data_IF_296513587659
#
_entry.id   IF_296513587659
#
_cell.length_a   1.000
_cell.length_b   1.000
_cell.length_c   1.000
_cell.angle_alpha   90.00
_cell.angle_beta   90.00
_cell.angle_gamma   90.00
#
_symmetry.space_group_name_H-M   'P 1'
#
loop_
_entity.id
_entity.type
_entity.pdbx_description
1 polymer ?
#
# COMPACT_ATOMS: atom_id res chain seq x y z
N UNK A 1 14.87 13.68 24.80
CA UNK A 1 14.41 12.60 23.92
C UNK A 1 14.48 12.76 22.73
N UNK A 2 15.42 12.68 21.63
CA UNK A 2 15.29 12.87 19.85
C UNK A 2 14.16 11.43 19.95
N UNK A 3 12.99 11.62 18.97
CA UNK A 3 12.06 10.97 18.25
C UNK A 3 11.41 11.65 17.75
N UNK A 4 11.13 11.94 16.43
CA UNK A 4 10.01 12.39 15.29
C UNK A 4 11.15 13.70 14.68
N UNK A 5 11.62 12.59 13.45
CA UNK A 5 12.12 13.16 12.16
C UNK A 5 13.16 13.82 12.71
N UNK A 6 14.14 13.39 11.81
CA UNK A 6 15.55 14.15 10.77
C UNK A 6 15.08 14.54 9.76
N UNK A 7 14.62 15.69 9.51
CA UNK A 7 14.61 17.17 9.40
C UNK A 7 15.63 18.21 8.77
N UNK A 8 16.05 17.68 7.49
CA UNK A 8 16.94 18.52 6.51
C UNK A 8 16.38 18.19 4.81
N UNK A 9 15.56 17.82 4.75
CA UNK A 9 14.43 17.66 3.70
C UNK A 9 12.92 17.23 2.97
N UNK A 10 12.44 17.25 4.57
CA UNK A 10 11.12 17.17 4.91
C UNK A 10 10.94 18.02 6.15
N UNK A 11 10.90 19.51 5.78
CA UNK A 11 10.30 20.16 6.97
C UNK A 11 8.77 20.38 7.33
N UNK A 12 8.28 19.17 8.24
CA UNK A 12 7.20 19.27 8.77
C UNK A 12 6.61 20.54 9.47
N UNK A 13 6.25 21.28 8.88
CA UNK A 13 6.29 22.74 9.88
C UNK A 13 4.64 22.18 10.70
N UNK A 14 4.05 22.68 11.79
CA UNK A 14 3.16 22.37 12.77
C UNK A 14 1.71 23.46 11.64
N UNK A 15 0.91 22.72 11.42
CA UNK A 15 -0.32 22.74 10.35
C UNK A 15 -0.42 21.65 9.40
N UNK A 16 -1.38 22.10 8.36
CA UNK A 16 -1.68 21.10 7.35
C UNK A 16 -0.54 19.99 7.12
N UNK A 17 -0.09 18.89 6.86
CA UNK A 17 1.32 18.23 7.36
C UNK A 17 1.82 18.04 5.31
N UNK A 18 2.04 19.70 4.90
CA UNK A 18 2.72 19.66 3.49
C UNK A 18 3.80 19.04 3.35
N UNK A 19 4.38 18.44 2.45
CA UNK A 19 5.69 17.74 2.01
C UNK A 19 6.25 18.69 0.90
N UNK A 20 7.31 19.46 2.07
CA UNK A 20 8.08 20.22 1.09
C UNK A 20 9.31 19.96 1.26
N UNK A 21 9.13 18.83 -0.87
CA UNK A 21 10.43 18.54 -1.25
C UNK A 21 11.49 19.46 -1.66
N UNK A 22 12.79 19.73 -1.00
CA UNK A 22 14.10 20.62 -1.49
C UNK A 22 14.76 19.79 -2.31
N UNK A 23 15.45 20.11 -3.07
CA UNK A 23 16.36 19.94 -4.11
C UNK A 23 17.57 19.68 -3.10
N UNK A 24 18.50 19.64 -3.92
CA UNK A 24 20.20 19.70 -3.40
C UNK A 24 20.33 20.54 -4.35
N UNK A 25 20.45 21.78 -3.50
CA UNK A 25 20.86 23.08 -3.52
C UNK A 25 22.46 23.05 -4.80
N UNK A 26 23.35 22.26 -3.70
CA UNK A 26 24.48 22.36 -4.19
C UNK A 26 25.05 21.40 -5.63
N UNK A 27 23.56 20.59 -5.96
CA UNK A 27 23.59 19.97 -7.12
C UNK A 27 22.79 20.67 -8.23
N UNK A 28 22.42 21.81 -7.73
CA UNK A 28 20.71 22.82 -8.75
C UNK A 28 22.14 23.24 -9.77
N UNK A 29 21.56 22.91 -11.05
CA UNK A 29 23.06 23.36 -11.83
C UNK A 29 22.15 24.01 -12.99
N UNK A 30 22.41 25.16 -14.18
CA UNK A 30 21.89 25.84 -14.81
C UNK A 30 22.30 25.10 -16.13
N UNK A 31 22.24 24.27 -17.51
CA UNK A 31 22.18 24.29 -18.45
C UNK A 31 22.90 25.88 -19.62
N UNK A 32 23.80 25.27 -20.67
CA UNK A 32 24.15 26.13 -21.73
C UNK A 32 22.52 26.53 -22.45
N UNK A 33 21.51 26.40 -22.09
CA UNK A 33 20.45 26.44 -22.85
C UNK A 33 19.27 27.52 -21.79
N UNK A 34 19.62 27.01 -20.90
CA UNK A 34 19.22 27.85 -19.53
C UNK A 34 18.39 27.48 -18.75
N UNK A 35 18.20 25.96 -18.86
CA UNK A 35 17.67 25.09 -17.72
C UNK A 35 18.02 25.25 -16.79
N UNK A 36 16.94 25.39 -15.63
CA UNK A 36 17.91 24.79 -13.92
C UNK A 36 17.43 23.26 -13.61
N UNK A 37 18.38 22.74 -13.59
CA UNK A 37 18.18 21.62 -13.60
C UNK A 37 17.87 20.76 -11.94
N UNK A 38 16.92 20.66 -11.48
CA UNK A 38 16.76 20.24 -9.66
C UNK A 38 17.14 18.83 -9.73
N UNK A 39 18.12 18.52 -8.51
CA UNK A 39 18.26 17.84 -8.29
C UNK A 39 18.30 17.01 -7.12
N UNK A 40 17.29 16.17 -6.70
CA UNK A 40 16.67 15.47 -5.74
C UNK A 40 17.53 14.09 -4.93
N UNK A 41 18.08 13.77 -4.10
CA UNK A 41 18.21 12.43 -3.47
C UNK A 41 17.64 11.08 -3.60
N UNK A 42 17.84 10.29 -3.63
CA UNK A 42 16.88 8.81 -3.35
C UNK A 42 16.41 9.04 -1.87
N UNK A 43 15.13 8.97 -1.58
CA UNK A 43 14.65 8.40 -0.67
C UNK A 43 13.98 7.60 0.30
N UNK A 44 13.96 6.96 1.37
CA UNK A 44 13.71 5.54 1.79
C UNK A 44 12.10 6.50 2.72
N UNK A 45 11.17 5.78 2.79
CA UNK A 45 10.19 5.99 4.10
C UNK A 45 10.78 5.37 5.37
N UNK A 46 10.67 6.79 6.13
CA UNK A 46 11.08 6.78 7.86
C UNK A 46 10.73 5.53 8.29
N UNK A 47 11.85 4.84 8.82
CA UNK A 47 10.91 3.85 10.00
C UNK A 47 11.98 2.86 11.13
N UNK A 48 11.55 4.16 12.07
CA UNK A 48 12.34 3.75 13.37
C UNK A 48 12.75 3.05 14.16
N UNK A 49 11.78 1.32 13.62
CA UNK A 49 12.31 0.18 13.79
C UNK A 49 12.82 -0.39 12.94
N UNK A 50 13.38 -0.32 12.03
CA UNK A 50 13.83 -1.24 11.00
C UNK A 50 15.43 -0.28 10.22
N UNK A 51 16.55 -0.80 10.51
CA UNK A 51 17.69 -0.42 9.66
C UNK A 51 17.79 -1.37 8.71
N UNK A 52 18.00 -0.68 7.27
CA UNK A 52 18.46 -1.95 6.27
C UNK A 52 20.17 -2.65 6.32
N UNK A 53 19.97 -3.20 6.41
CA UNK A 53 21.58 -4.17 6.85
C UNK A 53 22.84 -3.99 5.57
N UNK A 54 23.75 -3.51 5.85
CA UNK A 54 25.11 -3.95 4.44
C UNK A 54 25.21 -5.25 4.00
N UNK A 55 25.06 -6.26 5.43
CA UNK A 55 25.73 -6.69 5.00
C UNK A 55 24.08 -8.42 4.39
N UNK A 56 24.82 -8.64 3.16
CA UNK A 56 23.82 -9.44 2.70
C UNK A 56 23.42 -10.86 3.25
N UNK A 57 23.79 -11.33 4.02
CA UNK A 57 23.38 -12.59 5.53
C UNK A 57 22.71 -11.86 6.11
N UNK A 58 22.88 -10.95 7.04
CA UNK A 58 21.93 -10.35 7.46
C UNK A 58 20.52 -9.49 7.06
N UNK A 59 20.77 -8.96 5.62
CA UNK A 59 19.67 -8.48 5.05
C UNK A 59 18.89 -10.12 4.42
N UNK A 60 18.95 -11.26 4.52
CA UNK A 60 18.49 -12.25 3.94
C UNK A 60 17.62 -12.97 5.25
N UNK A 61 18.66 -12.49 6.58
CA UNK A 61 17.60 -13.23 7.90
C UNK A 61 16.92 -12.13 8.28
N UNK A 62 16.74 -11.02 8.42
CA UNK A 62 15.94 -9.67 8.18
C UNK A 62 14.73 -10.18 7.21
N UNK A 63 14.90 -10.72 6.22
CA UNK A 63 13.91 -10.77 5.02
C UNK A 63 13.22 -12.17 5.33
N UNK A 64 13.69 -13.21 5.31
CA UNK A 64 12.95 -14.34 5.79
C UNK A 64 12.20 -14.78 7.53
N UNK A 65 12.59 -13.75 8.13
CA UNK A 65 12.08 -13.84 9.66
C UNK A 65 10.90 -12.62 9.76
N UNK A 66 10.62 -12.33 8.30
CA UNK A 66 9.38 -11.11 8.20
C UNK A 66 9.77 -9.63 8.65
N UNK A 67 10.79 -9.76 9.26
CA UNK A 67 11.57 -8.65 10.11
C UNK A 67 12.19 -7.17 9.24
N UNK A 68 11.14 -7.71 7.92
CA UNK A 68 10.97 -6.61 6.87
C UNK A 68 9.55 -5.52 6.47
N UNK A 69 10.33 -4.47 7.88
CA UNK A 69 9.01 -3.02 7.70
C UNK A 69 7.68 -3.48 7.83
N UNK A 70 7.46 -2.64 8.91
CA UNK A 70 5.47 -2.24 8.32
C UNK A 70 5.72 -1.38 7.75
N UNK A 71 5.07 -1.08 6.57
CA UNK A 71 4.44 -0.26 5.63
C UNK A 71 4.32 0.86 6.43
N UNK A 72 3.97 2.21 5.92
CA UNK A 72 3.17 3.39 6.14
C UNK A 72 2.05 2.93 6.42
N UNK A 73 1.56 3.07 7.74
CA UNK A 73 -0.16 2.73 8.00
C UNK A 73 -0.33 4.04 8.72
N UNK A 74 -1.84 3.98 8.64
CA UNK A 74 -3.05 4.48 9.23
C UNK A 74 -3.60 3.92 10.02
N UNK A 75 -3.54 3.01 10.95
CA UNK A 75 -4.21 2.22 11.39
C UNK A 75 -3.34 0.74 11.99
N UNK A 76 -4.10 0.11 13.09
CA UNK A 76 -3.63 -0.43 14.24
C UNK A 76 -4.01 -1.85 13.73
N UNK A 77 -4.84 -2.24 13.10
CA UNK A 77 -5.58 -3.23 12.99
C UNK A 77 -5.01 -3.77 11.56
N UNK A 78 -4.27 -4.85 11.52
CA UNK A 78 -4.20 -6.39 10.33
C UNK A 78 -5.12 -5.63 9.16
N UNK A 79 -4.44 -5.43 7.80
CA UNK A 79 -5.48 -5.33 6.84
C UNK A 79 -5.98 -6.48 6.59
N UNK A 80 -5.90 -8.31 7.22
CA UNK A 80 -6.43 -9.26 6.39
C UNK A 80 -7.98 -9.31 7.64
N UNK A 81 -7.45 -9.31 8.64
CA UNK A 81 -8.86 -8.76 10.06
C UNK A 81 -9.63 -8.14 9.33
N UNK A 82 -9.57 -6.49 8.91
CA UNK A 82 -9.71 -5.55 8.40
C UNK A 82 -10.87 -5.92 7.12
N UNK A 83 -10.45 -6.99 6.16
CA UNK A 83 -10.69 -7.11 5.19
C UNK A 83 -11.59 -8.71 5.40
N UNK A 84 -11.53 -9.74 6.25
CA UNK A 84 -12.10 -10.03 6.82
C UNK A 84 -13.81 -9.39 7.22
N UNK A 85 -13.91 -8.39 8.04
CA UNK A 85 -14.92 -8.21 8.73
C UNK A 85 -15.74 -7.17 7.07
N UNK A 86 -14.82 -6.65 6.62
CA UNK A 86 -15.26 -6.37 5.15
C UNK A 86 -16.19 -7.19 4.35
N UNK A 87 -15.54 -8.36 4.11
CA UNK A 87 -15.80 -9.44 3.24
C UNK A 87 -17.61 -9.80 3.94
N UNK A 88 -17.70 -9.55 5.13
CA UNK A 88 -18.94 -10.58 5.71
C UNK A 88 -20.06 -9.43 5.76
N UNK A 89 -19.79 -7.96 5.73
CA UNK A 89 -20.83 -7.48 5.02
C UNK A 89 -21.03 -7.32 3.44
N UNK A 90 -20.12 -7.26 2.78
CA UNK A 90 -19.97 -7.73 1.29
C UNK A 90 -21.48 -8.81 0.82
N UNK A 91 -20.50 -10.03 1.95
CA UNK A 91 -21.26 -11.03 1.79
C UNK A 91 -23.15 -11.27 2.26
N UNK A 92 -23.02 -10.27 3.18
CA UNK A 92 -24.64 -9.85 3.51
C UNK A 92 -25.48 -8.72 2.43
N UNK A 93 -24.74 -7.87 1.91
CA UNK A 93 -25.57 -7.56 0.60
C UNK A 93 -25.97 -8.33 -0.63
N UNK A 94 -24.43 -9.63 -0.71
CA UNK A 94 -24.91 -10.43 -1.95
C UNK A 94 -25.81 -11.20 -1.28
N UNK A 95 -26.71 -11.81 -0.33
CA UNK A 95 -27.80 -13.01 0.18
C UNK A 95 -28.73 -12.03 0.19
N UNK A 96 -28.70 -10.49 -0.11
CA UNK A 96 -29.97 -10.08 0.08
C UNK A 96 -30.02 -9.19 -1.53
N UNK A 97 -29.23 -9.63 -2.38
CA UNK A 97 -29.11 -9.66 -3.73
C UNK A 97 -29.93 -10.90 -4.39
N UNK A 98 -29.88 -11.93 -3.65
CA UNK A 98 -30.39 -12.72 -4.40
C UNK A 98 -31.38 -13.07 -3.39
N UNK A 99 -31.76 -12.65 -2.05
CA UNK A 99 -33.48 -13.39 -2.10
C UNK A 99 -34.75 -12.24 -2.67
N UNK A 100 -35.32 -12.53 -4.19
CA UNK A 100 -36.41 -11.47 -4.49
C UNK A 100 -37.45 -10.80 -3.48
N UNK A 101 -37.76 -11.85 -2.00
CA UNK A 101 -38.64 -10.86 -1.36
C UNK A 101 -37.64 -10.11 -0.25
N UNK A 102 -36.46 -9.61 -0.31
CA UNK A 102 -36.10 -8.95 0.82
C UNK A 102 -36.47 -7.51 0.19
N UNK A 103 -36.41 -6.58 0.94
CA UNK A 103 -36.84 -5.01 0.64
C UNK A 103 -35.78 -4.54 0.46
N UNK A 104 -34.62 -4.85 0.51
CA UNK A 104 -33.34 -4.24 -0.65
C UNK A 104 -33.42 -4.85 -1.30
N UNK A 105 -33.48 -5.79 -2.09
CA UNK A 105 -33.43 -6.76 -3.17
C UNK A 105 -32.91 -6.40 -4.66
N UNK A 106 -33.34 -5.39 -4.47
CA UNK A 106 -32.84 -4.34 -5.90
C UNK A 106 -31.48 -3.57 -5.80
N UNK A 107 -31.94 -2.88 -4.77
CA UNK A 107 -30.97 -1.95 -4.30
C UNK A 107 -29.40 -2.42 -4.01
N UNK A 108 -29.39 -3.67 -3.51
CA UNK A 108 -28.33 -4.81 -3.33
C UNK A 108 -27.83 -5.27 -4.96
N UNK A 109 -28.68 -5.59 -5.86
CA UNK A 109 -28.69 -5.88 -7.19
C UNK A 109 -27.77 -4.82 -7.95
N UNK A 110 -28.21 -3.19 -8.03
CA UNK A 110 -27.64 -2.37 -8.52
C UNK A 110 -26.09 -1.93 -7.93
N UNK A 111 -25.78 -2.12 -6.42
CA UNK A 111 -24.99 -1.86 -5.96
C UNK A 111 -23.95 -3.14 -6.28
N UNK A 112 -24.16 -4.06 -6.80
CA UNK A 112 -23.35 -5.20 -6.99
C UNK A 112 -23.08 -5.67 -8.20
N UNK A 113 -23.99 -4.31 -8.90
CA UNK A 113 -23.61 -4.77 -10.86
C UNK A 113 -22.15 -4.24 -11.40
N UNK A 114 -21.30 -3.57 -10.86
CA UNK A 114 -20.25 -3.66 -10.95
C UNK A 114 -18.99 -4.31 -10.34
N UNK A 115 -19.65 -5.23 -9.62
CA UNK A 115 -18.20 -6.97 -8.36
C UNK A 115 -18.69 -5.80 -7.74
N UNK A 116 -18.62 -7.06 -6.48
CA UNK A 116 -19.07 -6.54 -4.71
C UNK A 116 -17.79 -5.20 -4.40
N UNK A 117 -16.20 -5.82 -5.37
CA UNK A 117 -15.25 -4.69 -4.69
C UNK A 117 -15.84 -3.11 -5.33
N UNK A 118 -16.27 -2.68 -6.04
CA UNK A 118 -16.65 -1.24 -6.73
C UNK A 118 -17.92 -0.77 -5.44
N UNK A 119 -17.80 -1.35 -4.20
CA UNK A 119 -18.98 -0.68 -3.10
C UNK A 119 -17.82 -0.27 -2.09
N UNK A 120 -16.45 -1.04 -1.74
CA UNK A 120 -15.42 -0.18 -1.04
C UNK A 120 -14.26 0.45 -1.30
N UNK A 121 -13.65 1.68 -1.17
CA UNK A 121 -12.79 2.40 -1.63
C UNK A 121 -11.21 2.15 -0.86
N UNK A 122 -10.15 2.89 -1.19
CA UNK A 122 -9.18 2.56 -0.18
C UNK A 122 -8.21 1.27 -0.10
N UNK A 123 -7.45 1.70 0.83
CA UNK A 123 -6.83 0.18 0.99
C UNK A 123 -7.96 -0.99 0.99
N UNK A 124 -8.95 -0.97 1.79
CA UNK A 124 -9.38 -2.17 1.50
C UNK A 124 -9.56 -2.67 0.26
N UNK A 125 -10.15 -1.93 -0.77
CA UNK A 125 -9.87 -1.78 -2.32
C UNK A 125 -8.83 -2.34 -3.15
N UNK A 126 -7.95 -1.71 -2.65
CA UNK A 126 -6.33 -2.18 -2.81
C UNK A 126 -6.15 -3.99 -2.56
N UNK A 127 -6.30 -4.23 -1.28
CA UNK A 127 -6.39 -5.16 -0.63
C UNK A 127 -7.00 -6.22 -1.11
N UNK A 128 -8.49 -6.02 -1.34
CA UNK A 128 -9.07 -7.23 -1.38
C UNK A 128 -9.13 -7.57 -3.21
N UNK A 129 -8.84 -6.49 -3.73
CA UNK A 129 -9.04 -6.73 -5.18
C UNK A 129 -7.77 -7.14 -5.85
N UNK A 130 -6.64 -7.24 -5.07
CA UNK A 130 -4.91 -7.98 -4.65
C UNK A 130 -4.20 -7.22 -5.80
N UNK A 131 -4.48 -5.61 -5.34
CA UNK A 131 -3.42 -4.92 -6.90
C UNK A 131 -2.37 -4.51 -6.05
N UNK A 132 -1.61 -5.30 -5.22
CA UNK A 132 -0.33 -4.84 -4.34
C UNK A 132 0.27 -6.50 -4.31
N UNK A 133 1.51 -6.56 -3.66
CA UNK A 133 2.39 -7.31 -3.55
C UNK A 133 1.52 -8.22 -2.02
N UNK A 134 1.66 -9.57 -1.73
CA UNK A 134 1.74 -9.77 -0.73
C UNK A 134 2.07 -10.11 0.80
N UNK A 135 3.63 -9.43 0.00
CA UNK A 135 4.19 -8.47 1.34
C UNK A 135 3.41 -7.32 1.53
N UNK A 136 3.17 -6.20 1.33
CA UNK A 136 1.91 -5.20 1.37
C UNK A 136 0.50 -5.59 2.11
N UNK A 137 0.01 -6.65 1.67
CA UNK A 137 -0.80 -7.25 2.64
C UNK A 137 -0.76 -7.28 3.89
N UNK A 138 0.47 -7.90 4.28
CA UNK A 138 0.80 -8.76 5.56
C UNK A 138 1.53 -7.97 6.27
N UNK A 139 1.29 -6.47 5.79
CA UNK A 139 2.46 -5.55 6.87
C UNK A 139 1.79 -4.03 6.50
N UNK A 140 0.74 -3.78 5.91
CA UNK A 140 0.29 -2.76 6.38
C UNK A 140 -1.40 -3.08 7.17
N UNK A 141 -1.52 -1.68 7.83
CA UNK A 141 -2.65 -1.87 9.30
C UNK A 141 -3.30 -0.77 9.01
N UNK A 142 -4.53 -0.82 9.08
CA UNK A 142 -5.57 0.41 9.16
C UNK A 142 -6.47 -0.02 9.42
N UNK A 143 -7.36 1.04 10.14
CA UNK A 143 -8.08 1.19 11.12
C UNK A 143 -10.03 1.31 10.51
N UNK A 144 -10.45 1.12 9.12
CA UNK A 144 -11.16 2.03 8.96
C UNK A 144 -11.71 1.02 7.16
N UNK A 145 -12.98 1.00 7.18
CA UNK A 145 -13.51 0.16 6.02
C UNK A 145 -14.37 1.61 5.93
N UNK A 146 -13.52 2.18 4.51
CA UNK A 146 -14.11 2.61 3.38
C UNK A 146 -15.12 2.56 2.55
N UNK A 147 -16.85 2.38 2.50
CA UNK A 147 -18.01 2.12 1.72
C UNK A 147 -17.65 3.29 0.73
N UNK A 148 -18.19 2.90 -0.36
CA UNK A 148 -18.77 3.67 -1.40
C UNK A 148 -20.13 3.02 -1.72
N UNK A 149 -21.19 3.55 -1.40
CA UNK A 149 -22.51 3.12 -1.79
C UNK A 149 -23.56 4.21 -1.49
N UNK A 150 -24.32 4.60 -2.50
CA UNK A 150 -25.10 5.23 -2.78
C UNK A 150 -26.52 5.12 -2.07
N UNK A 151 -26.66 3.51 -2.02
CA UNK A 151 -27.73 2.83 -1.13
C UNK A 151 -27.14 3.34 0.47
N UNK A 152 -27.63 3.86 1.25
CA UNK A 152 -26.89 3.95 2.56
C UNK A 152 -28.12 2.99 3.71
N UNK A 153 -28.97 2.83 3.10
CA UNK A 153 -30.38 1.81 4.15
C UNK A 153 -29.34 0.46 3.96
N UNK A 154 -29.32 -0.09 2.80
CA UNK A 154 -28.79 -1.38 2.33
C UNK A 154 -27.15 -1.35 3.53
N UNK A 155 -26.73 -0.34 3.39
CA UNK A 155 -25.47 -0.27 4.27
C UNK A 155 -25.40 -0.33 5.48
N UNK A 156 -26.29 0.14 6.07
CA UNK A 156 -26.58 0.68 7.47
C UNK A 156 -27.33 -0.51 8.10
N UNK A 157 -28.46 -1.46 7.22
CA UNK A 157 -29.12 -2.90 7.76
C UNK A 157 -27.69 -3.86 7.61
N UNK A 158 -26.72 -3.85 6.92
CA UNK A 158 -25.43 -4.87 6.49
C UNK A 158 -24.90 -4.78 7.38
N UNK A 159 -24.56 -3.45 7.91
CA UNK A 159 -23.63 -3.02 8.86
C UNK A 159 -24.20 -3.61 10.35
N UNK A 160 -25.29 -3.22 10.84
CA UNK A 160 -25.96 -3.58 11.75
C UNK A 160 -25.83 -5.36 11.54
N UNK A 161 -26.51 -6.14 10.54
CA UNK A 161 -26.54 -7.20 10.66
C UNK A 161 -25.25 -8.31 10.85
N UNK A 162 -24.00 -7.51 11.14
CA UNK A 162 -22.13 -7.48 10.88
C UNK A 162 -22.15 -7.22 12.03
N UNK A 163 -22.96 -6.56 13.58
CA UNK A 163 -22.21 -6.63 14.74
C UNK A 163 -22.02 -5.25 14.50
N UNK A 164 -21.80 -4.33 13.60
CA UNK A 164 -21.56 -2.77 14.09
C UNK A 164 -22.35 -1.96 14.61
N UNK A 165 -21.83 -1.22 15.84
CA UNK A 165 -22.60 -0.18 16.22
C UNK A 165 -22.48 1.10 15.94
N UNK A 166 -23.55 1.77 15.73
CA UNK A 166 -23.36 3.44 15.37
C UNK A 166 -23.21 4.26 16.81
N UNK A 167 -22.42 4.54 16.52
CA UNK A 167 -21.74 6.38 17.47
C UNK A 167 -22.75 7.18 17.32
N UNK A 168 -23.24 7.38 18.21
CA UNK A 168 -23.87 8.65 18.36
C UNK A 168 -23.46 10.17 18.22
N UNK A 169 -22.34 9.59 19.11
CA UNK A 169 -21.37 10.96 19.04
C UNK A 169 -20.33 11.48 17.29
N UNK A 170 -20.49 10.39 16.76
CA UNK A 170 -19.27 10.55 16.23
C UNK A 170 -20.20 10.01 14.45
N UNK A 171 -20.80 9.72 14.58
CA UNK A 171 -22.11 9.18 13.51
C UNK A 171 -21.15 8.12 12.56
N UNK A 172 -20.15 7.60 13.31
CA UNK A 172 -19.35 5.94 12.38
C UNK A 172 -20.00 5.38 13.31
N UNK A 173 -19.48 3.69 12.34
CA UNK A 173 -20.00 2.69 12.44
C UNK A 173 -18.21 2.07 13.21
N UNK A 174 -18.78 1.75 14.48
CA UNK A 174 -17.68 0.64 15.43
C UNK A 174 -18.03 -0.80 15.38
N UNK A 175 -16.54 -1.11 15.55
CA UNK A 175 -16.72 -2.43 15.92
C UNK A 175 -15.08 -3.45 16.71
N UNK A 176 -15.83 -4.01 17.67
CA UNK A 176 -14.31 -4.51 18.31
C UNK A 176 -14.06 -5.67 17.55
N UNK A 177 -13.26 -5.76 17.41
CA UNK A 177 -12.44 -6.89 16.78
C UNK A 177 -11.07 -7.36 17.31
N UNK A 178 -11.44 -8.73 17.37
CA UNK A 178 -9.88 -9.24 18.51
C UNK A 178 -9.16 -10.65 17.46
N UNK A 179 -7.61 -10.63 17.61
CA UNK A 179 -6.92 -10.96 16.60
C UNK A 179 -5.44 -11.81 17.70
N UNK A 180 -5.24 -12.93 17.46
CA UNK A 180 -3.65 -12.95 17.92
C UNK A 180 -2.69 -12.58 17.13
N UNK A 181 -1.31 -11.96 17.56
CA UNK A 181 -0.54 -11.45 17.14
C UNK A 181 0.44 -12.39 16.94
N UNK A 182 0.53 -12.74 15.47
CA UNK A 182 1.31 -14.02 15.32
C UNK A 182 2.96 -14.14 15.45
N UNK A 183 3.50 -13.43 16.26
CA UNK A 183 4.68 -12.77 16.88
C UNK A 183 4.85 -13.67 18.04
N UNK A 184 3.52 -12.83 18.94
CA UNK A 184 3.67 -12.93 20.55
C UNK A 184 2.70 -13.86 21.41
N UNK A 185 1.89 -14.19 20.12
CA UNK A 185 0.54 -15.10 20.28
C UNK A 185 -0.17 -13.93 21.47
N UNK A 186 0.21 -12.67 21.58
CA UNK A 186 -1.01 -12.24 22.42
C UNK A 186 -2.15 -11.57 21.83
N UNK A 187 -3.46 -11.61 22.71
CA UNK A 187 -4.51 -11.40 22.21
C UNK A 187 -4.22 -10.04 22.13
N UNK A 188 -4.43 -9.36 20.96
CA UNK A 188 -5.31 -7.93 20.80
C UNK A 188 -6.25 -7.75 20.25
N UNK A 189 -6.94 -6.09 21.00
CA UNK A 189 -8.36 -5.76 20.74
C UNK A 189 -8.67 -4.42 20.73
N UNK A 190 -8.77 -3.97 19.58
CA UNK A 190 -9.52 -2.87 18.80
C UNK A 190 -10.26 -2.29 18.34
N UNK A 191 -10.52 -1.50 17.92
CA UNK A 191 -11.69 -0.53 17.60
C UNK A 191 -11.46 -0.06 16.10
N UNK A 192 -12.71 -1.34 15.40
CA UNK A 192 -13.08 -1.10 13.53
C UNK A 192 -13.86 -0.40 13.16
N UNK A 193 -13.21 1.16 12.61
CA UNK A 193 -14.22 1.51 12.14
C UNK A 193 -14.65 1.40 10.56
N UNK A 194 -16.16 1.97 10.77
CA UNK A 194 -16.86 1.66 8.87
C UNK A 194 -17.56 2.51 8.90
N UNK A 195 -17.16 3.92 7.59
CA UNK A 195 -17.74 5.00 7.17
C UNK A 195 -18.36 4.84 5.76
N UNK A 196 -19.23 5.65 5.39
CA UNK A 196 -19.77 5.83 4.04
C UNK A 196 -19.02 7.03 3.63
N UNK A 197 -18.35 6.76 2.82
CA UNK A 197 -17.80 8.44 2.27
C UNK A 197 -18.22 9.13 1.27
N UNK A 198 -19.71 8.49 0.82
CA UNK A 198 -20.51 9.67 0.40
C UNK A 198 -20.32 10.89 0.58
N UNK A 199 -20.20 11.49 2.05
CA UNK A 199 -20.14 12.35 2.45
C UNK A 199 -18.87 13.60 1.98
N UNK A 200 -17.95 12.57 1.35
CA UNK A 200 -16.53 13.35 0.80
C UNK A 200 -17.11 13.71 -0.22
N UNK A 201 -18.00 13.30 -0.80
CA UNK A 201 -18.95 14.09 -2.23
C UNK A 201 -18.83 15.91 -2.72
N UNK A 202 -19.26 16.32 -1.15
CA UNK A 202 -20.12 17.40 -0.99
C UNK A 202 -18.88 18.21 0.33
N UNK A 203 -17.73 17.61 0.32
CA UNK A 203 -16.94 18.32 0.84
C UNK A 203 -15.65 19.25 -0.50
N UNK A 204 -16.33 20.33 -0.25
CA UNK A 204 -15.16 20.85 -0.85
C UNK A 204 -13.81 21.60 -0.14
N UNK A 205 -13.93 21.23 1.18
CA UNK A 205 -12.88 21.77 1.79
C UNK A 205 -11.50 20.97 1.49
N UNK A 206 -10.21 21.45 1.88
CA UNK A 206 -9.49 20.46 2.41
C UNK A 206 -8.45 19.47 1.68
N UNK A 207 -9.47 19.64 -0.07
CA UNK A 207 -8.76 18.61 -0.84
C UNK A 207 -9.16 17.28 -0.94
N UNK A 208 -10.24 16.63 0.55
CA UNK A 208 -10.90 15.55 0.43
C UNK A 208 -11.96 15.18 -0.69
N UNK A 209 -12.12 15.46 -1.55
CA UNK A 209 -13.21 15.56 -2.83
C UNK A 209 -12.98 13.98 -3.24
N UNK A 210 -14.00 12.80 -2.96
CA UNK A 210 -13.98 11.59 -3.59
C UNK A 210 -15.02 11.28 -5.27
N UNK A 211 -14.20 11.24 -6.17
CA UNK A 211 -15.30 11.13 -7.51
C UNK A 211 -15.62 9.76 -7.51
N UNK A 212 -15.01 8.28 -7.12
CA UNK A 212 -15.22 7.39 -7.08
C UNK A 212 -14.48 5.78 -6.77
N UNK A 213 -14.61 5.06 -6.71
CA UNK A 213 -14.19 3.54 -5.78
C UNK A 213 -12.84 3.00 -6.71
N UNK A 214 -12.96 3.22 -8.07
CA UNK A 214 -11.87 2.59 -9.16
C UNK A 214 -10.16 3.12 -8.24
N UNK A 215 -9.31 2.35 -9.04
CA UNK A 215 -8.28 2.56 -8.80
C UNK A 215 -7.96 3.96 -9.35
N UNK A 216 -8.08 4.64 -10.56
CA UNK A 216 -7.77 6.03 -10.68
C UNK A 216 -8.31 7.03 -10.01
N UNK A 217 -9.59 7.22 -9.35
CA UNK A 217 -10.36 7.59 -8.06
C UNK A 217 -9.25 7.51 -7.21
N UNK A 218 -9.10 6.50 -6.65
CA UNK A 218 -8.15 6.32 -5.28
C UNK A 218 -6.56 6.94 -5.65
N UNK A 219 -6.21 6.88 -7.06
CA UNK A 219 -4.83 7.55 -7.19
C UNK A 219 -4.95 9.12 -6.99
N UNK A 220 -5.98 9.44 -7.72
CA UNK A 220 -6.42 11.06 -7.65
C UNK A 220 -6.15 11.47 -6.37
N UNK A 221 -6.75 10.89 -5.27
CA UNK A 221 -7.19 10.90 -4.15
C UNK A 221 -5.56 11.42 -3.55
N UNK A 222 -5.33 10.15 -3.35
CA UNK A 222 -3.63 10.24 -2.82
C UNK A 222 -2.62 10.50 -3.36
N UNK A 223 -1.91 10.86 -4.21
CA UNK A 223 -1.89 11.92 -5.49
C UNK A 223 -1.38 13.29 -4.43
N UNK A 224 -2.94 13.67 -4.43
CA UNK A 224 -3.52 15.15 -4.17
C UNK A 224 -3.19 15.45 -2.70
N UNK A 225 -3.58 14.28 -1.47
CA UNK A 225 -3.01 14.28 -0.26
C UNK A 225 -1.27 13.86 0.47
N UNK A 226 -0.99 12.71 -0.42
CA UNK A 226 0.30 13.08 -0.18
C UNK A 226 1.33 12.56 0.66
N UNK A 227 -0.14 11.97 1.49
CA UNK A 227 0.53 11.16 3.45
C UNK A 227 1.32 9.87 2.57
N UNK A 228 2.57 9.82 3.39
CA UNK A 228 3.45 8.55 3.32
C UNK A 228 2.58 7.41 2.73
N UNK A 229 1.61 6.97 3.76
CA UNK A 229 0.88 5.69 3.04
C UNK A 229 -0.01 5.56 2.10
N UNK A 230 -0.12 7.29 1.46
CA UNK A 230 -0.77 7.05 0.29
C UNK A 230 0.00 6.80 -0.86
N UNK A 231 1.68 6.88 -0.97
CA UNK A 231 2.41 7.11 -1.77
C UNK A 231 3.00 6.00 -1.57
N UNK A 232 2.90 5.35 -0.16
CA UNK A 232 3.16 3.64 -0.05
C UNK A 232 2.13 2.73 -1.02
N UNK A 233 0.92 3.08 -0.53
CA UNK A 233 0.16 2.36 -1.61
C UNK A 233 -0.14 2.21 -2.72
N UNK A 234 0.54 3.41 -3.67
CA UNK A 234 0.25 4.24 -5.26
C UNK A 234 1.88 2.73 -5.43
N UNK A 235 2.80 2.94 -4.81
CA UNK A 235 4.04 2.29 -4.61
C UNK A 235 4.06 1.02 -4.90
N UNK A 236 3.09 0.52 -4.18
CA UNK A 236 2.66 -0.97 -4.08
C UNK A 236 1.84 -1.56 -5.59
N UNK A 237 0.95 -0.99 -5.62
CA UNK A 237 -0.14 -0.98 -7.01
C UNK A 237 1.66 -0.97 -8.29
N UNK A 238 2.21 -0.08 -8.28
CA UNK A 238 3.13 -0.27 -9.43
C UNK A 238 4.00 -1.16 -9.85
N UNK A 239 4.22 -1.67 -8.24
CA UNK A 239 5.05 -2.87 -8.23
C UNK A 239 5.07 -3.67 -9.02
N UNK A 240 3.44 -4.21 -8.87
CA UNK A 240 2.75 -5.38 -9.65
C UNK A 240 2.18 -5.15 -11.11
N UNK A 241 2.41 -3.54 -11.60
CA UNK A 241 1.98 -3.39 -12.74
C UNK A 241 2.60 -2.61 -13.10
N UNK A 242 2.90 -3.39 -14.40
CA UNK A 242 3.83 -2.59 -15.55
C UNK A 242 3.60 -2.06 -16.96
N UNK A 243 1.63 -1.69 -16.86
CA UNK A 243 0.83 -1.29 -17.66
C UNK A 243 0.99 -2.29 -19.01
N UNK A 244 1.47 -3.17 -19.33
CA UNK A 244 2.13 -4.46 -20.17
C UNK A 244 0.57 -5.41 -20.35
N UNK A 245 0.96 -6.09 -19.38
CA UNK A 245 0.45 -7.45 -18.46
C UNK A 245 0.04 -7.61 -17.39
N UNK A 246 -0.61 -8.73 -17.19
CA UNK A 246 -1.62 -8.97 -15.64
C UNK A 246 -2.81 -8.78 -15.29
N UNK A 247 -3.34 -9.27 -14.93
CA UNK A 247 -5.34 -8.96 -14.52
C UNK A 247 -5.99 -7.39 -14.28
N UNK A 248 -5.09 -6.90 -14.12
CA UNK A 248 -5.61 -5.17 -13.88
C UNK A 248 -5.14 -3.66 -15.16
N UNK A 249 -4.71 -4.57 -15.93
CA UNK A 249 -3.58 -3.73 -17.16
C UNK A 249 -4.71 -2.70 -17.59
N UNK A 250 -6.04 -2.95 -18.12
CA UNK A 250 -7.23 -2.19 -18.17
C UNK A 250 -6.68 -0.59 -16.86
N UNK A 251 -7.03 -1.16 -16.20
CA UNK A 251 -7.66 -0.30 -14.79
C UNK A 251 -6.33 0.47 -14.65
N UNK A 252 -4.96 0.05 -14.52
CA UNK A 252 -3.57 0.60 -14.29
C UNK A 252 -3.43 1.87 -15.48
N UNK A 253 -3.99 1.30 -16.90
CA UNK A 253 -3.94 2.05 -18.41
C UNK A 253 -4.68 3.47 -17.47
N UNK A 254 -5.98 3.35 -17.44
CA UNK A 254 -6.79 4.16 -16.91
C UNK A 254 -6.68 5.16 -15.91
N UNK A 255 -5.72 4.43 -14.85
CA UNK A 255 -5.35 4.84 -13.59
C UNK A 255 -3.78 5.79 -13.90
N UNK A 256 -3.47 5.74 -14.82
CA UNK A 256 -2.30 6.90 -15.78
C UNK A 256 -3.05 8.53 -15.31
N UNK A 257 -4.19 8.38 -16.23
CA UNK A 257 -4.44 9.95 -16.43
C UNK A 257 -4.61 10.28 -14.89
N UNK A 258 -4.83 10.19 -14.04
CA UNK A 258 -5.04 10.31 -12.42
C UNK A 258 -3.07 11.06 -12.24
N UNK A 259 -2.22 10.51 -12.25
CA UNK A 259 -0.62 11.05 -12.69
C UNK A 259 -1.34 12.25 -13.59
N UNK A 260 -1.35 12.27 -15.02
CA UNK A 260 -1.93 13.42 -15.75
C UNK A 260 -2.54 14.72 -15.10
N UNK A 261 -3.76 14.33 -14.58
CA UNK A 261 -4.22 15.73 -13.61
C UNK A 261 -3.86 16.29 -13.08
N UNK A 262 -3.09 15.46 -12.19
CA UNK A 262 -2.01 15.56 -11.31
C UNK A 262 -1.46 16.87 -11.20
N UNK A 263 0.19 16.51 -12.12
CA UNK A 263 1.06 17.49 -13.11
C UNK A 263 0.13 17.98 -13.56
N UNK A 264 -1.18 18.44 -14.68
CA UNK A 264 -1.41 19.72 -15.33
C UNK A 264 -1.89 20.40 -14.24
N UNK A 265 -2.37 20.14 -12.85
CA UNK A 265 -2.44 21.19 -11.89
C UNK A 265 -1.05 22.28 -11.46
N UNK A 266 0.02 21.70 -11.71
CA UNK A 266 1.74 22.44 -11.72
C UNK A 266 1.00 22.92 -10.02
N UNK A 267 0.62 22.22 -8.80
CA UNK A 267 0.03 22.96 -7.91
C UNK A 267 1.44 22.42 -7.31
N UNK A 268 2.61 23.01 -5.87
CA UNK A 268 3.73 22.89 -5.73
C UNK A 268 3.41 21.63 -4.42
N UNK A 269 2.35 20.97 -4.04
CA UNK A 269 2.42 20.09 -3.11
C UNK A 269 2.21 18.70 -3.80
N UNK A 270 1.27 18.67 -4.83
CA UNK A 270 1.16 17.82 -5.66
C UNK A 270 2.55 17.60 -6.71
N UNK A 271 3.07 18.20 -7.48
CA UNK A 271 4.38 18.36 -7.88
C UNK A 271 5.74 17.55 -6.69
N UNK A 272 5.58 18.36 -5.59
CA UNK A 272 6.50 17.46 -4.53
C UNK A 272 6.31 16.04 -4.09
N UNK A 273 4.83 15.77 -4.10
CA UNK A 273 4.28 14.39 -3.83
C UNK A 273 4.75 13.84 -5.21
N UNK A 274 4.55 13.68 -6.44
CA UNK A 274 4.98 13.49 -7.66
C UNK A 274 6.68 12.94 -7.84
N UNK A 275 6.83 13.79 -7.23
CA UNK A 275 8.77 13.69 -6.88
C UNK A 275 8.83 13.06 -5.92
N UNK A 276 8.18 12.93 -4.61
CA UNK A 276 8.30 11.60 -3.68
C UNK A 276 7.98 10.53 -3.71
N UNK A 277 7.02 10.13 -5.03
CA UNK A 277 6.97 9.07 -5.58
C UNK A 277 7.86 8.19 -6.04
N UNK A 278 8.75 9.28 -6.80
CA UNK A 278 10.04 8.79 -7.70
C UNK A 278 11.42 8.69 -6.79
N UNK A 279 11.38 9.24 -6.04
CA UNK A 279 12.43 8.86 -4.63
C UNK A 279 12.63 7.71 -4.56
N UNK A 280 11.46 7.52 -3.75
CA UNK A 280 10.78 6.44 -2.95
C UNK A 280 11.35 5.39 -3.76
N UNK A 281 10.46 5.14 -5.17
CA UNK A 281 10.43 4.16 -6.18
C UNK A 281 11.31 3.62 -6.60
N UNK A 282 12.52 4.64 -6.64
CA UNK A 282 14.22 4.21 -6.90
C UNK A 282 15.01 4.08 -5.90
N UNK A 283 14.77 4.65 -4.13
CA UNK A 283 15.79 3.88 -3.18
C UNK A 283 14.74 2.47 -3.35
N UNK A 284 13.71 1.87 -3.12
CA UNK A 284 12.86 0.73 -3.33
C UNK A 284 12.99 -0.25 -4.17
N UNK A 285 13.32 0.41 -5.29
CA UNK A 285 14.30 -0.87 -6.50
C UNK A 285 15.48 -0.91 -5.92
N UNK A 286 16.39 -0.08 -5.64
CA UNK A 286 17.57 -0.33 -5.39
C UNK A 286 17.75 -1.41 -4.53
N UNK A 287 16.56 -1.60 -3.42
CA UNK A 287 16.68 -2.54 -2.18
C UNK A 287 16.00 -3.92 -2.37
N UNK A 288 15.22 -3.85 -3.40
CA UNK A 288 14.33 -4.79 -4.13
C UNK A 288 15.66 -5.79 -5.08
N UNK A 289 16.20 -5.24 -5.55
CA UNK A 289 17.92 -5.84 -6.14
C UNK A 289 18.29 -6.92 -4.87
N UNK A 290 19.06 -5.85 -4.32
CA UNK A 290 19.88 -6.13 -3.57
C UNK A 290 19.06 -7.85 -2.36
N UNK A 291 17.91 -7.58 -1.71
CA UNK A 291 17.24 -8.47 -1.56
C UNK A 291 17.06 -9.51 -2.30
N UNK A 292 17.10 -9.63 -3.87
CA UNK A 292 16.73 -10.87 -4.50
C UNK A 292 18.25 -11.41 -4.76
N UNK A 293 19.58 -10.64 -4.71
CA UNK A 293 21.01 -10.77 -4.61
C UNK A 293 20.74 -11.67 -3.61
N UNK A 294 20.60 -11.29 -2.42
CA UNK A 294 20.38 -11.77 -0.86
C UNK A 294 20.05 -13.05 -1.15
N UNK A 295 18.84 -12.89 -1.46
CA UNK A 295 18.11 -14.50 -1.62
C UNK A 295 18.46 -15.59 -2.06
N UNK A 296 19.01 -14.86 -3.29
CA UNK A 296 19.43 -15.96 -4.61
C UNK A 296 21.20 -16.46 -3.50
N UNK A 297 21.35 -15.60 -2.73
CA UNK A 297 23.04 -16.26 -2.40
C UNK A 297 22.62 -17.42 -1.12
N UNK A 298 21.69 -17.23 -0.07
CA UNK A 298 21.52 -17.86 1.19
C UNK A 298 20.09 -18.78 0.73
N UNK A 299 19.20 -18.36 -0.03
CA UNK A 299 18.40 -19.22 0.37
C UNK A 299 18.22 -21.27 0.69
N UNK A 300 19.71 -21.38 -0.44
CA UNK A 300 19.15 -22.83 0.14
C UNK A 300 19.91 -23.48 1.58
N UNK A 301 20.50 -22.10 2.28
CA UNK A 301 21.20 -22.64 3.46
C UNK A 301 19.39 -22.79 4.11
N UNK A 302 17.98 -22.29 4.05
CA UNK A 302 17.42 -23.31 4.91
C UNK A 302 17.05 -24.68 4.56
N UNK A 303 17.67 -25.52 3.74
CA UNK A 303 18.04 -26.65 3.60
C UNK A 303 18.87 -27.03 4.68
N UNK A 304 19.74 -26.96 5.10
CA UNK A 304 21.00 -27.12 5.73
C UNK A 304 20.24 -27.15 7.46
N UNK A 305 19.98 -28.26 8.31
CA UNK A 305 19.58 -28.55 9.61
C UNK A 305 20.79 -27.90 10.50
N UNK A 306 21.57 -27.89 10.10
CA UNK A 306 22.97 -27.29 11.11
C UNK A 306 22.43 -25.63 11.06
N UNK A 307 22.18 -25.31 10.18
CA UNK A 307 22.06 -23.35 10.37
C UNK A 307 20.36 -23.50 10.65
N UNK A 308 19.88 -24.05 9.83
CA UNK A 308 18.23 -23.66 10.02
C UNK A 308 17.90 -25.24 10.90
N UNK A 309 18.06 -25.33 11.86
CA UNK A 309 17.24 -26.46 13.15
C UNK A 309 15.56 -25.90 12.66
N UNK A 310 14.66 -27.33 13.24
CA UNK A 310 13.49 -27.78 12.68
C UNK A 310 12.82 -26.76 14.01
N UNK A 311 13.28 -26.16 15.00
CA UNK A 311 12.42 -25.27 15.34
C UNK A 311 12.57 -23.91 15.28
N UNK A 312 13.68 -23.34 14.45
CA UNK A 312 13.85 -22.20 13.30
C UNK A 312 12.74 -21.87 12.42
N UNK A 313 12.28 -23.28 11.71
CA UNK A 313 11.78 -23.26 10.30
C UNK A 313 10.40 -23.15 11.05
N UNK A 314 10.19 -24.13 12.10
CA UNK A 314 8.75 -23.96 12.87
C UNK A 314 8.63 -22.25 13.26
N UNK A 315 9.61 -21.82 13.40
CA UNK A 315 9.49 -19.87 13.79
C UNK A 315 9.18 -19.35 12.90
N UNK A 316 9.73 -19.67 11.75
CA UNK A 316 9.86 -18.86 10.41
C UNK A 316 8.37 -19.22 9.87
N UNK A 317 7.65 -20.31 10.19
CA UNK A 317 6.02 -20.51 9.56
C UNK A 317 4.77 -19.27 10.27
N UNK A 318 5.39 -19.06 11.36
CA UNK A 318 4.26 -18.26 12.36
C UNK A 318 4.40 -16.82 11.70
N UNK A 319 5.13 -16.51 10.60
CA UNK A 319 4.85 -15.07 9.81
C UNK A 319 3.22 -15.14 9.58
N UNK A 320 2.94 -16.68 8.55
CA UNK A 320 1.70 -16.62 8.01
C UNK A 320 0.95 -17.72 8.61
N UNK A 321 -0.25 -17.29 8.70
CA UNK A 321 -1.14 -18.91 9.01
C UNK A 321 -1.37 -19.76 7.86
N UNK A 322 -0.80 -19.64 6.99
CA UNK A 322 -0.49 -20.60 5.84
C UNK A 322 0.07 -21.09 5.98
N UNK A 323 1.43 -20.87 6.28
CA UNK A 323 2.86 -21.78 6.54
C UNK A 323 2.72 -22.46 7.92
N UNK A 324 1.95 -21.94 8.81
CA UNK A 324 1.63 -22.76 10.37
C UNK A 324 0.79 -23.63 10.38
N UNK A 325 -0.83 -23.99 9.12
CA UNK A 325 -1.05 -24.98 8.65
C UNK A 325 -0.89 -25.86 7.64
N UNK A 326 0.08 -25.44 6.99
CA UNK A 326 1.05 -26.23 5.89
C UNK A 326 2.15 -26.75 7.05
N UNK A 327 2.91 -26.35 7.85
CA UNK A 327 3.65 -26.82 8.80
C UNK A 327 2.69 -28.33 9.72
N UNK A 328 1.91 -27.81 9.89
CA UNK A 328 0.81 -28.42 11.32
C UNK A 328 0.17 -30.11 9.92
N UNK A 329 0.09 -30.17 8.70
CA UNK A 329 -0.24 -31.19 7.97
C UNK A 329 0.81 -31.85 7.39
N UNK A 330 2.04 -31.25 7.29
CA UNK A 330 2.73 -31.91 6.07
C UNK A 330 4.22 -31.89 7.12
N UNK A 331 4.52 -31.92 8.24
CA UNK A 331 5.63 -31.91 8.95
C UNK A 331 6.82 -30.86 8.22
N UNK A 332 8.03 -31.25 9.36
CA UNK A 332 9.10 -29.87 8.84
C UNK A 332 9.83 -30.00 7.33
N UNK A 333 10.25 -31.29 7.06
CA UNK A 333 11.02 -31.67 6.24
C UNK A 333 10.25 -30.73 4.71
N UNK A 334 8.71 -31.14 4.45
CA UNK A 334 8.02 -30.26 3.62
C UNK A 334 7.85 -29.19 3.45
N UNK A 335 7.94 -28.62 5.03
CA UNK A 335 7.61 -26.89 5.42
C UNK A 335 9.20 -26.33 4.45
N UNK A 336 10.32 -27.13 4.90
CA UNK A 336 11.52 -26.31 4.60
C UNK A 336 11.80 -26.17 3.32
N UNK A 337 11.45 -27.69 2.71
CA UNK A 337 11.60 -27.40 0.72
C UNK A 337 10.44 -25.97 -0.06
N UNK A 338 9.14 -26.09 0.89
CA UNK A 338 8.65 -24.49 0.64
C UNK A 338 8.59 -23.38 0.61
N UNK A 339 9.43 -23.64 2.05
CA UNK A 339 9.76 -22.03 2.06
C UNK A 339 11.10 -21.96 1.40
N UNK A 340 11.82 -22.39 1.40
CA UNK A 340 13.12 -22.54 0.50
C UNK A 340 12.87 -21.97 -1.33
N UNK A 341 11.40 -22.94 -1.77
CA UNK A 341 10.68 -22.70 -3.09
C UNK A 341 10.02 -21.57 -3.66
N UNK A 342 9.79 -21.06 -2.40
CA UNK A 342 8.69 -19.69 -2.29
C UNK A 342 9.65 -18.61 -2.19
N UNK A 343 11.18 -18.82 -1.40
CA UNK A 343 12.07 -17.46 -1.44
C UNK A 343 12.55 -17.43 -2.45
N UNK A 344 12.64 -18.80 -3.33
CA UNK A 344 12.89 -18.85 -4.84
C UNK A 344 11.89 -17.85 -5.92
N UNK A 345 11.07 -17.98 -5.76
CA UNK A 345 10.17 -17.31 -6.87
C UNK A 345 10.27 -15.73 -5.92
N UNK A 346 10.13 -16.04 -4.85
CA UNK A 346 10.69 -14.50 -4.78
C UNK A 346 11.79 -13.50 -5.05
N UNK A 347 12.73 -14.22 -4.99
CA UNK A 347 14.51 -13.73 -6.10
C UNK A 347 14.13 -13.48 -7.60
N UNK A 348 13.19 -14.08 -7.67
CA UNK A 348 12.83 -13.69 -9.95
C UNK A 348 11.72 -12.63 -9.94
N UNK A 349 10.62 -12.47 -8.32
CA UNK A 349 10.05 -11.62 -9.13
C UNK A 349 10.47 -10.25 -8.35
N UNK A 350 11.54 -9.90 -7.26
CA UNK A 350 12.08 -9.22 -6.52
C UNK A 350 12.55 -7.67 -8.07
N UNK A 351 13.58 -8.48 -8.81
CA UNK A 351 13.85 -7.70 -10.04
C UNK A 351 12.97 -7.33 -11.18
N UNK A 352 11.58 -8.25 -11.35
CA UNK A 352 10.63 -7.39 -11.54
C UNK A 352 9.80 -5.87 -11.25
N UNK A 353 10.01 -6.27 -9.77
CA UNK A 353 8.89 -5.07 -9.21
C UNK A 353 10.14 -3.72 -9.33
N UNK A 354 11.38 -4.34 -9.17
CA UNK A 354 12.51 -3.32 -9.36
C UNK A 354 11.94 -2.48 -10.54
N UNK A 355 12.39 -3.07 -11.98
CA UNK A 355 11.81 -2.48 -13.39
C UNK A 355 10.76 -1.61 -13.50
N UNK A 356 9.70 -2.47 -12.97
CA UNK A 356 8.60 -1.84 -12.46
C UNK A 356 8.42 -0.07 -11.82
N UNK A 357 8.72 -0.51 -10.98
CA UNK A 357 9.50 0.60 -9.82
C UNK A 357 10.26 1.86 -10.92
N UNK A 358 11.28 1.34 -11.35
CA UNK A 358 12.03 2.78 -12.46
C UNK A 358 11.00 3.11 -13.44
N UNK A 359 10.45 2.09 -14.15
CA UNK A 359 9.62 2.63 -15.48
C UNK A 359 8.43 3.86 -14.63
N UNK A 360 8.20 3.53 -13.49
CA UNK A 360 7.19 4.62 -13.04
C UNK A 360 7.72 5.62 -12.65
N UNK A 361 8.70 5.45 -12.10
CA UNK A 361 9.55 6.94 -11.87
C UNK A 361 10.15 7.64 -12.89
N UNK A 362 10.68 6.93 -13.90
CA UNK A 362 10.81 7.89 -15.30
C UNK A 362 9.76 7.98 -15.78
N UNK A 363 8.64 7.59 -16.15
CA UNK A 363 7.44 8.17 -16.70
C UNK A 363 7.23 9.51 -16.13
N UNK A 364 6.93 9.58 -14.62
CA UNK A 364 6.20 10.54 -14.01
C UNK A 364 7.13 11.98 -13.98
N UNK A 365 8.68 11.61 -14.21
CA UNK A 365 9.80 12.40 -14.29
C UNK A 365 9.71 13.00 -16.31
N UNK A 366 9.69 12.26 -16.92
CA UNK A 366 8.90 12.59 -18.12
C UNK A 366 8.01 13.33 -18.24
N UNK A 367 7.01 13.47 -17.64
CA UNK A 367 5.48 13.56 -17.43
C UNK A 367 5.49 15.15 -17.04
N UNK A 368 6.51 15.16 -15.96
CA UNK A 368 7.03 16.63 -14.96
C UNK A 368 7.56 17.53 -15.80
N UNK A 369 8.59 17.27 -16.47
CA UNK A 369 9.65 17.51 -16.82
C UNK A 369 8.65 18.51 -18.39
N UNK A 370 7.84 17.66 -19.10
CA UNK A 370 7.12 17.92 -19.92
C UNK A 370 6.23 18.87 -19.43
N UNK A 371 5.97 19.69 -18.45
CA UNK A 371 4.68 20.50 -18.01
C UNK A 371 5.70 21.74 -17.65
N UNK A 372 6.44 21.50 -17.33
CA UNK A 372 7.87 22.66 -16.74
C UNK A 372 8.61 22.97 -17.92
N UNK A 373 8.69 22.41 -18.96
CA UNK A 373 9.80 22.72 -20.00
C UNK A 373 9.59 24.36 -20.66
N UNK A 374 8.04 24.97 -20.25
CA UNK A 374 8.17 26.58 -20.91
C UNK A 374 8.68 27.28 -19.79
N UNK A 375 8.78 26.65 -18.73
CA UNK A 375 9.66 27.34 -17.28
C UNK A 375 11.36 27.28 -17.49
N UNK A 376 11.49 26.40 -18.15
CA UNK A 376 13.26 26.19 -18.49
C UNK A 376 13.53 25.26 -17.34
N UNK A 377 12.42 24.50 -16.29
CA UNK A 377 12.74 23.75 -15.25
C UNK A 377 12.83 22.40 -15.40
N UNK A 378 14.18 21.58 -15.02
CA UNK A 378 13.82 20.43 -15.31
C UNK A 378 14.25 19.36 -14.09
N UNK A 379 13.51 18.63 -13.40
CA UNK A 379 13.43 17.48 -12.37
C UNK A 379 14.29 16.43 -12.65
N UNK A 380 15.18 16.34 -11.92
CA UNK A 380 15.80 14.67 -11.56
C UNK A 380 16.37 14.09 -10.37
N UNK A 381 16.28 12.86 -10.51
CA UNK A 381 16.61 12.14 -8.83
C UNK A 381 17.66 11.19 -9.07
N UNK A 382 18.71 11.21 -8.42
CA UNK A 382 20.13 10.83 -8.40
C UNK A 382 20.30 9.49 -8.50
N UNK A 383 21.15 8.85 -9.22
CA UNK A 383 21.43 7.77 -9.86
C UNK A 383 21.98 6.82 -8.94
#
# INVERSE_FOLDING_TARGET
MNGIWDSKSDAIKEGDNLRDVSHLIEKTRKDKEGFIHYLFSKAKFSNPWYTIPEADFKLFENFIEGGSRAYPSDGSIPCDIVAKEARKVLKKIELCSQDPNHHYCQEAREVLKKGKFSSVRGTLKLYLGKYTTRDWRRKRFTDDIDFWMFHTNLLDSSLKACSFLKNKETGEWEKTVEWKKFETKENRREILFAANNLNQLLDFGAGSYLEGSSLKEIFDKKIKRGHDVDLSDIINVAMMNNGIDGIHKNEWLDTWSSFEQAANTRNTRTTSNLISICRYSLAIADHLEKVSEAIKKYKDLLLDKSKYPDEKIKSLCRISTHWEKFYDANGVDETRKMIRDFYDEQADEKPIHAQNLRMLANNILKLLNSKYEYLKVTFEIEH
#
